data_IF_765610749602
#
_entry.id   IF_765610749602
#
_cell.length_a   1.000
_cell.length_b   1.000
_cell.length_c   1.000
_cell.angle_alpha   90.00
_cell.angle_beta   90.00
_cell.angle_gamma   90.00
#
_symmetry.space_group_name_H-M   'P 1'
#
loop_
_entity.id
_entity.type
_entity.pdbx_description
1 polymer ?
#
# COMPACT_ATOMS: atom_id res chain seq x y z
N UNK A 1 1.99 -20.66 3.23
CA UNK A 1 1.80 -19.54 1.94
C UNK A 1 1.26 -18.09 2.18
N UNK A 2 0.48 -17.88 3.56
CA UNK A 2 0.13 -16.63 3.84
C UNK A 2 0.99 -16.21 5.05
N UNK A 3 2.25 -16.23 5.19
CA UNK A 3 3.37 -15.75 6.05
C UNK A 3 3.90 -15.22 5.10
N UNK A 4 4.47 -15.98 3.80
CA UNK A 4 5.43 -15.27 2.97
C UNK A 4 4.41 -14.28 2.02
N UNK A 5 3.42 -14.29 1.79
CA UNK A 5 2.39 -13.54 1.26
C UNK A 5 2.40 -12.34 1.84
N UNK A 6 2.10 -12.28 3.46
CA UNK A 6 1.91 -10.71 3.91
C UNK A 6 3.62 -10.30 4.39
N UNK A 7 4.41 -11.22 4.46
CA UNK A 7 6.00 -10.51 4.16
C UNK A 7 6.14 -9.93 3.05
N UNK A 8 5.87 -10.47 1.92
CA UNK A 8 5.67 -9.80 0.48
C UNK A 8 5.04 -8.20 0.72
N UNK A 9 3.71 -8.28 1.37
CA UNK A 9 3.34 -7.26 1.58
C UNK A 9 3.62 -6.11 2.06
N UNK A 10 4.71 -6.94 3.22
CA UNK A 10 5.19 -5.29 4.34
C UNK A 10 6.39 -5.16 3.17
N UNK A 11 7.00 -6.05 2.84
CA UNK A 11 8.30 -5.46 1.67
C UNK A 11 7.86 -4.57 0.71
N UNK A 12 6.57 -4.65 -0.12
CA UNK A 12 5.77 -3.39 -0.83
C UNK A 12 5.86 -2.02 -0.25
N UNK A 13 5.57 -2.22 0.89
CA UNK A 13 4.98 -1.11 1.86
C UNK A 13 6.11 -0.05 2.20
N UNK A 14 7.13 -1.16 2.50
CA UNK A 14 8.40 -0.50 3.06
C UNK A 14 9.24 0.17 1.85
N UNK A 15 9.31 -0.35 0.48
CA UNK A 15 9.89 0.02 -0.96
C UNK A 15 9.25 0.89 -1.26
N UNK A 16 7.62 0.96 -0.73
CA UNK A 16 7.25 2.35 -1.46
C UNK A 16 7.24 3.42 -0.75
N UNK A 17 7.09 2.53 0.71
CA UNK A 17 6.85 4.00 1.89
C UNK A 17 8.12 4.66 2.21
N UNK A 18 9.21 3.77 2.37
CA UNK A 18 10.66 4.88 2.73
C UNK A 18 11.35 5.67 2.06
N UNK A 19 11.05 5.64 0.49
CA UNK A 19 11.74 6.63 -0.24
C UNK A 19 10.56 8.07 0.09
N UNK A 20 9.33 7.40 -0.39
CA UNK A 20 8.11 8.95 -0.15
C UNK A 20 8.52 9.43 1.18
N UNK A 21 8.96 9.01 2.47
CA UNK A 21 8.94 9.42 3.52
C UNK A 21 10.79 9.83 3.93
N UNK A 22 11.53 9.68 3.26
CA UNK A 22 12.78 10.23 3.45
C UNK A 22 13.80 10.92 2.23
N UNK A 23 12.97 10.65 0.81
CA UNK A 23 12.99 11.65 -0.30
C UNK A 23 12.23 11.62 -0.77
N UNK A 24 11.23 12.10 -0.91
CA UNK A 24 9.98 11.98 -1.33
C UNK A 24 10.00 13.04 -2.74
N UNK A 25 10.94 13.94 -3.44
CA UNK A 25 11.16 14.57 -4.09
C UNK A 25 12.05 13.51 -5.31
N UNK A 26 13.14 12.73 -5.02
CA UNK A 26 14.02 11.97 -6.04
C UNK A 26 12.93 10.81 -6.56
N UNK A 27 11.48 10.08 -5.37
CA UNK A 27 10.62 9.51 -5.73
C UNK A 27 10.08 10.36 -6.73
N UNK A 28 9.33 10.78 -6.27
CA UNK A 28 8.34 11.73 -7.30
C UNK A 28 9.17 11.90 -8.63
N UNK A 29 10.40 12.00 -9.03
CA UNK A 29 11.27 12.36 -10.18
C UNK A 29 11.50 10.97 -10.48
N UNK A 30 11.64 10.01 -10.10
CA UNK A 30 11.75 8.88 -10.50
C UNK A 30 10.65 8.30 -10.62
N UNK A 31 9.35 8.53 -10.83
CA UNK A 31 7.54 8.14 -11.26
C UNK A 31 7.05 9.33 -11.79
N UNK A 32 8.05 10.01 -12.58
CA UNK A 32 7.71 11.45 -13.37
C UNK A 32 6.61 11.98 -12.93
N UNK A 33 6.07 12.05 -11.86
CA UNK A 33 5.36 13.14 -11.46
C UNK A 33 5.79 14.49 -11.34
N UNK A 34 5.03 15.36 -10.25
CA UNK A 34 5.16 16.25 -10.68
C UNK A 34 5.92 16.48 -8.92
N UNK A 35 7.04 17.44 -8.80
CA UNK A 35 7.53 18.12 -7.36
C UNK A 35 6.79 18.85 -6.95
N UNK A 36 5.94 19.23 -5.51
CA UNK A 36 5.25 20.53 -5.27
C UNK A 36 6.80 20.81 -4.02
N UNK A 37 6.26 22.36 -4.26
CA UNK A 37 7.42 22.90 -3.12
C UNK A 37 7.59 22.42 -1.48
N UNK A 38 6.39 22.07 -1.42
CA UNK A 38 5.96 21.23 0.00
C UNK A 38 5.84 20.12 -0.08
N UNK A 39 6.62 19.20 0.59
CA UNK A 39 6.31 17.71 0.54
C UNK A 39 5.91 17.23 1.90
N UNK A 40 5.64 17.94 2.59
CA UNK A 40 4.94 17.10 4.18
C UNK A 40 3.65 16.26 4.11
N UNK A 41 2.97 16.70 2.87
CA UNK A 41 1.38 15.56 2.78
C UNK A 41 2.02 14.02 2.42
N UNK A 42 3.21 14.13 0.96
CA UNK A 42 3.69 13.11 0.93
C UNK A 42 4.87 12.30 2.32
N UNK A 43 5.58 13.11 2.71
CA UNK A 43 5.93 12.36 4.01
C UNK A 43 5.18 11.73 4.84
N UNK A 44 3.93 12.33 5.13
CA UNK A 44 3.03 11.33 5.65
C UNK A 44 2.27 10.32 4.77
N UNK A 45 2.18 10.72 4.10
CA UNK A 45 1.93 9.30 3.00
C UNK A 45 2.72 7.91 3.56
N UNK A 46 4.26 8.60 3.17
CA UNK A 46 5.45 7.37 3.41
C UNK A 46 5.43 6.87 4.68
N UNK A 47 5.17 7.45 5.71
CA UNK A 47 5.08 7.26 6.80
C UNK A 47 3.92 5.88 7.29
N UNK A 48 2.37 6.25 6.96
CA UNK A 48 1.44 5.43 6.89
C UNK A 48 1.57 4.33 6.06
N UNK A 49 1.89 4.82 5.01
CA UNK A 49 2.71 3.03 3.97
C UNK A 49 3.63 2.45 4.63
N UNK A 50 4.66 3.34 5.97
CA UNK A 50 5.45 2.28 6.14
C UNK A 50 4.86 1.82 7.48
N UNK A 51 3.67 2.29 8.47
CA UNK A 51 2.86 1.84 9.25
C UNK A 51 2.28 0.67 9.18
N UNK A 52 1.71 0.25 7.61
CA UNK A 52 0.79 -0.29 6.92
C UNK A 52 1.93 -1.85 6.89
N UNK A 53 3.40 -1.39 6.28
CA UNK A 53 3.99 -2.45 5.94
C UNK A 53 4.14 -3.14 7.68
N UNK A 54 4.40 -2.03 8.84
CA UNK A 54 4.55 -2.82 9.88
C UNK A 54 3.71 -4.03 10.27
N UNK A 55 2.09 -3.20 10.22
CA UNK A 55 0.89 -4.31 10.47
C UNK A 55 0.93 -5.78 9.68
N UNK A 56 1.07 -5.71 7.96
CA UNK A 56 1.53 -6.72 7.67
C UNK A 56 2.27 -7.41 8.27
N UNK A 57 3.52 -7.37 8.18
CA UNK A 57 5.13 -7.72 8.99
C UNK A 57 4.08 -8.63 10.26
N UNK A 58 3.35 -7.62 11.24
CA UNK A 58 2.60 -8.28 12.45
C UNK A 58 2.04 -9.25 11.79
N UNK A 59 0.90 -9.46 10.73
CA UNK A 59 0.09 -10.53 10.29
C UNK A 59 0.78 -11.84 10.22
N UNK A 60 2.14 -11.52 9.33
CA UNK A 60 3.33 -12.51 8.71
C UNK A 60 3.43 -13.54 10.14
N UNK A 61 4.00 -12.54 11.27
CA UNK A 61 4.13 -13.36 12.29
C UNK A 61 3.43 -14.04 13.06
N UNK A 62 1.96 -13.52 13.60
CA UNK A 62 0.43 -13.73 14.14
C UNK A 62 -0.41 -13.63 13.53
N UNK A 63 -0.71 -14.44 12.45
CA UNK A 63 -2.07 -14.87 11.36
C UNK A 63 -3.19 -14.49 12.28
N UNK A 64 -3.26 -15.10 13.63
CA UNK A 64 -4.38 -15.95 13.94
C UNK A 64 -4.85 -14.09 15.25
N UNK A 65 -4.02 -13.75 15.68
CA UNK A 65 -4.13 -12.42 15.92
C UNK A 65 -4.38 -10.84 15.66
N UNK A 66 -3.81 -10.88 14.59
CA UNK A 66 -3.82 -9.91 13.54
C UNK A 66 -4.45 -9.82 12.09
N UNK A 67 -4.85 -11.00 12.01
CA UNK A 67 -5.44 -11.61 10.69
C UNK A 67 -6.97 -10.94 10.51
N UNK A 68 -7.51 -11.00 11.69
CA UNK A 68 -9.01 -9.80 11.32
C UNK A 68 -9.15 -8.78 11.20
N UNK A 69 -7.71 -8.26 11.26
CA UNK A 69 -8.06 -6.56 11.32
C UNK A 69 -7.77 -6.54 9.55
N UNK A 70 -7.18 -7.36 8.85
CA UNK A 70 -6.31 -7.40 7.60
C UNK A 70 -7.41 -6.43 6.65
N UNK A 71 -9.17 -6.61 7.09
CA UNK A 71 -9.79 -6.12 6.27
C UNK A 71 -9.40 -4.56 5.68
N UNK A 72 -8.74 -3.81 7.01
CA UNK A 72 -8.17 -2.05 7.21
C UNK A 72 -7.37 -2.16 5.86
N UNK A 73 -6.68 -3.01 5.00
CA UNK A 73 -5.59 -2.89 4.65
C UNK A 73 -6.58 -3.01 3.05
N UNK A 74 -7.36 -3.99 3.08
CA UNK A 74 -8.20 -3.88 1.88
C UNK A 74 -8.76 -2.21 1.59
N UNK A 75 -9.57 -1.69 2.46
CA UNK A 75 -10.02 -0.40 2.55
C UNK A 75 -8.85 0.73 2.25
N UNK A 76 -7.67 0.48 2.82
CA UNK A 76 -6.56 1.16 2.36
C UNK A 76 -6.10 0.91 1.19
N UNK A 77 -5.88 0.17 1.11
CA UNK A 77 -5.24 -0.12 -0.89
C UNK A 77 -6.66 0.15 -1.86
N UNK A 78 -7.37 -0.27 -1.51
CA UNK A 78 -8.78 0.18 -2.48
C UNK A 78 -8.64 1.60 -2.48
N UNK A 79 -8.81 2.31 -1.44
CA UNK A 79 -8.91 3.64 -1.28
C UNK A 79 -8.55 4.63 -2.23
N UNK A 80 -6.72 3.70 -1.68
CA UNK A 80 -5.10 4.45 -2.75
C UNK A 80 -5.82 4.39 -4.00
N UNK A 81 -6.23 3.03 -4.92
CA UNK A 81 -6.60 2.70 -5.95
C UNK A 81 -7.36 3.68 -6.48
N UNK A 82 -8.66 3.88 -6.00
CA UNK A 82 -9.86 4.73 -6.20
C UNK A 82 -9.27 5.89 -6.90
N UNK A 83 -8.32 6.82 -5.57
CA UNK A 83 -8.37 8.13 -5.71
C UNK A 83 -7.19 8.33 -6.63
N UNK A 84 -6.05 7.17 -6.91
CA UNK A 84 -5.06 7.16 -7.79
C UNK A 84 -6.04 7.56 -9.12
N UNK A 85 -6.74 6.67 -9.65
CA UNK A 85 -7.70 6.90 -10.78
C UNK A 85 -7.93 7.90 -10.71
N UNK A 86 -8.89 7.79 -10.26
CA UNK A 86 -9.39 9.44 -10.40
C UNK A 86 -8.32 10.60 -10.64
N UNK A 87 -7.60 10.46 -10.26
CA UNK A 87 -6.50 11.17 -10.19
C UNK A 87 -5.73 10.98 -11.79
N UNK A 88 -5.66 10.32 -12.18
CA UNK A 88 -4.86 9.90 -13.34
C UNK A 88 -5.87 10.06 -13.97
N UNK A 89 -7.31 9.64 -14.22
CA UNK A 89 -8.21 9.82 -15.25
C UNK A 89 -8.31 11.63 -15.69
N UNK A 90 -7.83 12.44 -14.51
CA UNK A 90 -8.27 14.06 -14.60
C UNK A 90 -7.07 14.58 -15.02
N UNK A 91 -5.85 13.75 -15.55
CA UNK A 91 -4.33 13.90 -16.22
C UNK A 91 -3.56 14.91 -14.83
N UNK A 92 -4.24 14.68 -13.38
CA UNK A 92 -3.28 15.40 -12.60
C UNK A 92 -1.89 14.05 -12.28
N UNK A 93 -1.80 12.87 -12.31
CA UNK A 93 -0.68 12.01 -12.41
C UNK A 93 -0.83 11.41 -13.12
N UNK A 94 1.05 10.92 -13.65
CA UNK A 94 1.49 9.85 -14.52
C UNK A 94 1.01 8.65 -14.47
N UNK A 95 0.94 7.98 -15.49
CA UNK A 95 1.07 6.34 -15.44
C UNK A 95 1.63 6.12 -14.23
N UNK A 96 3.00 6.00 -14.30
CA UNK A 96 3.74 5.45 -13.45
C UNK A 96 3.14 5.52 -11.95
N UNK A 97 2.78 6.48 -11.17
CA UNK A 97 2.42 6.80 -10.44
C UNK A 97 1.05 5.52 -9.80
N UNK A 98 0.04 5.92 -11.45
CA UNK A 98 -0.97 5.25 -11.25
C UNK A 98 -0.86 3.45 -11.08
N UNK A 99 0.34 2.95 -11.81
CA UNK A 99 0.87 1.89 -12.03
C UNK A 99 1.27 1.36 -10.44
N UNK A 100 2.22 1.99 -9.64
CA UNK A 100 3.00 1.56 -8.66
C UNK A 100 1.06 1.34 -7.74
N UNK A 101 -0.27 2.03 -7.90
CA UNK A 101 -1.58 2.21 -7.07
C UNK A 101 -1.96 1.04 -7.84
N UNK A 102 -1.98 0.38 -8.99
CA UNK A 102 -2.13 -0.94 -9.85
C UNK A 102 -1.92 -2.32 -8.68
N UNK A 103 -0.76 -2.04 -8.57
CA UNK A 103 0.45 -2.87 -8.01
C UNK A 103 -0.36 -3.32 -6.49
N UNK A 104 -1.03 -2.89 -5.86
CA UNK A 104 -1.98 -3.06 -4.67
C UNK A 104 -2.96 -3.49 -5.33
N UNK A 105 -3.77 -3.80 -6.02
CA UNK A 105 -5.00 -4.55 -6.37
C UNK A 105 -5.00 -6.11 -6.09
N UNK A 106 -3.37 -6.58 -6.62
CA UNK A 106 -2.91 -7.81 -6.24
C UNK A 106 -3.14 -7.92 -4.74
N UNK A 107 -2.35 -7.26 -4.18
CA UNK A 107 -2.77 -7.90 -2.62
C UNK A 107 -4.22 -7.52 -1.68
N UNK A 108 -4.92 -6.21 -2.41
CA UNK A 108 -6.39 -6.54 -2.07
C UNK A 108 -7.46 -7.62 -2.84
N UNK A 109 -6.45 -8.31 -3.74
CA UNK A 109 -7.62 -9.55 -4.17
C UNK A 109 -6.80 -10.87 -3.01
N UNK A 110 -5.62 -10.82 -2.42
CA UNK A 110 -5.32 -11.82 -1.70
C UNK A 110 -5.39 -11.31 -0.49
N UNK A 111 -5.96 -10.45 -0.14
CA UNK A 111 -6.13 -10.03 1.37
C UNK A 111 -7.38 -10.71 1.66
N UNK A 112 -8.44 -10.07 0.70
CA UNK A 112 -9.86 -10.37 0.45
C UNK A 112 -9.83 -12.17 0.36
N UNK A 113 -9.29 -12.98 -0.56
CA UNK A 113 -9.00 -14.28 -0.09
C UNK A 113 -8.41 -14.85 1.17
N UNK A 114 -7.37 -13.75 1.72
CA UNK A 114 -7.86 -14.65 3.38
C UNK A 114 -8.38 -14.40 4.33
N UNK A 115 -9.01 -13.18 3.89
CA UNK A 115 -10.16 -12.81 5.07
C UNK A 115 -11.43 -14.28 5.09
N UNK A 116 -11.23 -14.34 3.63
CA UNK A 116 -12.84 -15.38 3.52
C UNK A 116 -12.63 -16.88 3.51
N UNK A 117 -11.09 -17.16 3.08
CA UNK A 117 -10.81 -18.42 4.17
C UNK A 117 -11.01 -18.50 5.51
N UNK A 118 -10.24 -17.31 6.17
CA UNK A 118 -10.35 -17.60 7.85
C UNK A 118 -11.86 -17.35 8.23
N UNK A 119 -13.15 -16.92 7.46
CA UNK A 119 -14.39 -16.99 8.04
C UNK A 119 -14.60 -18.29 7.43
N UNK A 120 -14.61 -19.32 6.70
CA UNK A 120 -14.66 -20.45 6.39
C UNK A 120 -14.21 -21.27 7.69
N UNK A 121 -12.88 -21.16 8.24
CA UNK A 121 -12.55 -21.82 8.99
C UNK A 121 -13.13 -21.37 10.63
N UNK A 122 -13.71 -20.66 10.75
CA UNK A 122 -14.20 -19.96 11.74
C UNK A 122 -15.64 -20.19 12.04
#
# INVERSE_FOLDING_TARGET
>A
MWRAFFVVAALYNVVAGLPLLVAPDAMLQALNAPVPDDLLYHRFTGLLVLVFGGFYAAVAHDQDRFGPLVWMGVVGKAGVILLMAEAFMAGRVPFDGFAVALGDLLFVFGFLAFLLRTKKTA
#
